data_IF_263690431114
#
_entry.id   IF_263690431114
#
_cell.length_a   1.000
_cell.length_b   1.000
_cell.length_c   1.000
_cell.angle_alpha   90.00
_cell.angle_beta   90.00
_cell.angle_gamma   90.00
#
_symmetry.space_group_name_H-M   'P 1'
#
loop_
_entity.id
_entity.type
_entity.pdbx_description
1 polymer ?
#
# COMPACT_ATOMS: atom_id res chain seq x y z
N UNK A 1 -9.91 0.82 19.54
CA UNK A 1 -8.64 1.25 19.92
C UNK A 1 -7.97 2.19 18.71
N UNK A 2 -7.20 2.97 19.07
CA UNK A 2 -6.58 3.97 18.01
C UNK A 2 -5.49 3.40 17.16
N UNK A 3 -5.67 3.86 15.79
CA UNK A 3 -4.61 3.16 14.94
C UNK A 3 -3.14 4.05 15.42
N UNK A 4 -2.22 2.83 14.32
CA UNK A 4 -0.66 3.42 15.16
C UNK A 4 -0.50 3.92 14.44
N UNK A 5 0.46 5.28 14.44
CA UNK A 5 1.11 5.75 12.85
C UNK A 5 2.25 5.67 12.93
N UNK A 6 2.11 4.43 12.48
CA UNK A 6 2.92 3.54 11.81
C UNK A 6 2.30 2.51 10.75
N UNK A 7 3.19 2.73 9.42
CA UNK A 7 2.06 1.54 8.18
C UNK A 7 3.36 1.14 7.42
N UNK A 8 2.11 0.25 6.47
CA UNK A 8 2.79 -0.48 5.32
C UNK A 8 2.44 -0.38 4.13
N UNK A 9 2.94 -0.02 3.20
CA UNK A 9 2.99 0.38 1.63
C UNK A 9 3.44 -0.33 1.06
N UNK A 10 2.95 -1.58 -0.07
CA UNK A 10 3.00 -2.73 -0.65
C UNK A 10 2.65 -2.33 -2.05
N UNK A 11 3.48 -1.93 -3.01
CA UNK A 11 3.52 -1.80 -4.57
C UNK A 11 3.25 -3.15 -4.91
N UNK A 12 2.23 -3.59 -5.56
CA UNK A 12 1.85 -5.39 -6.01
C UNK A 12 2.15 -4.75 -7.52
N UNK A 13 3.09 -5.50 -8.33
CA UNK A 13 3.39 -5.06 -9.76
C UNK A 13 4.30 -6.48 -10.56
N UNK A 14 3.90 -6.68 -11.94
CA UNK A 14 3.87 -7.39 -12.60
C UNK A 14 5.78 -7.56 -12.97
N UNK A 15 6.44 -8.20 -13.86
CA UNK A 15 7.37 -8.00 -14.42
C UNK A 15 7.38 -7.07 -15.41
N UNK A 16 6.57 -6.94 -15.90
CA UNK A 16 6.38 -5.49 -17.35
C UNK A 16 5.97 -4.07 -16.40
N UNK A 17 6.16 -4.29 -15.18
CA UNK A 17 5.76 -2.68 -14.24
C UNK A 17 3.97 -2.77 -14.32
N UNK A 18 3.15 -3.44 -14.60
CA UNK A 18 2.24 -2.74 -14.34
C UNK A 18 1.64 -3.09 -13.00
N UNK A 19 0.81 -2.15 -12.07
CA UNK A 19 0.50 -2.04 -10.94
C UNK A 19 -0.33 -2.27 -10.73
N UNK A 20 -1.23 -3.75 -9.06
CA UNK A 20 -2.23 -3.18 -8.72
C UNK A 20 -2.66 -1.79 -8.11
N UNK A 21 -3.80 -1.65 -8.11
CA UNK A 21 -4.26 -0.25 -7.71
C UNK A 21 -5.86 -0.74 -7.11
N UNK A 22 -6.00 -0.24 -5.72
CA UNK A 22 -7.55 -0.76 -5.31
C UNK A 22 -7.94 0.46 -4.65
N UNK A 23 -9.85 0.56 -4.94
CA UNK A 23 -10.31 1.67 -4.71
C UNK A 23 -11.00 1.25 -3.12
N UNK A 24 -10.99 3.08 -2.30
CA UNK A 24 -11.32 2.94 -1.60
C UNK A 24 -13.05 2.48 -1.42
N UNK A 25 -13.58 2.08 -0.37
CA UNK A 25 -15.11 1.92 -0.16
C UNK A 25 -15.71 3.19 0.74
N UNK A 26 -14.70 3.60 1.36
CA UNK A 26 -14.92 4.86 2.16
C UNK A 26 -14.81 6.20 1.63
N UNK A 27 -14.42 6.02 0.18
CA UNK A 27 -13.60 7.67 -0.29
C UNK A 27 -13.95 7.08 -1.99
N UNK A 28 -15.05 6.73 -2.80
CA UNK A 28 -14.85 6.80 -4.04
C UNK A 28 -13.93 7.43 -5.09
N UNK A 29 -13.25 6.99 -5.80
CA UNK A 29 -12.24 8.12 -6.60
C UNK A 29 -10.99 7.87 -5.82
N UNK A 30 -10.56 7.32 -4.89
CA UNK A 30 -9.60 6.95 -3.98
C UNK A 30 -9.00 5.49 -3.81
N UNK A 31 -7.42 5.92 -4.96
CA UNK A 31 -7.42 4.91 -5.40
C UNK A 31 -5.66 4.84 -4.96
N UNK A 32 -5.35 3.47 -4.39
CA UNK A 32 -4.06 3.06 -3.87
C UNK A 32 -3.18 1.45 -4.09
N UNK A 33 -2.07 1.64 -4.13
CA UNK A 33 -1.14 0.20 -2.93
C UNK A 33 -1.95 -0.65 -2.28
N UNK A 34 -1.55 -1.56 -1.67
CA UNK A 34 -2.57 -1.88 -0.11
C UNK A 34 -1.44 -0.85 0.80
N UNK A 35 -2.04 -1.22 2.09
CA UNK A 35 -1.65 0.17 3.25
C UNK A 35 -1.90 -0.24 4.14
N UNK A 36 -1.69 -0.29 5.10
CA UNK A 36 -2.10 -0.67 6.89
C UNK A 36 -1.44 -0.35 7.63
N UNK A 37 -1.77 0.15 8.71
CA UNK A 37 -1.00 0.26 9.95
C UNK A 37 -0.82 -0.87 10.81
N UNK A 38 0.07 -0.93 11.19
CA UNK A 38 0.98 -2.03 12.65
C UNK A 38 0.03 -2.34 13.39
N UNK A 39 -0.85 -3.72 13.27
CA UNK A 39 -1.11 -4.10 14.51
C UNK A 39 -1.30 -4.04 16.02
N UNK A 40 0.12 -3.63 16.32
CA UNK A 40 0.98 -3.49 17.37
C UNK A 40 2.20 -2.68 17.28
N UNK A 41 2.77 -2.16 18.43
CA UNK A 41 3.65 -1.28 18.43
C UNK A 41 4.92 -2.48 17.98
N UNK A 42 5.37 -3.86 18.36
CA UNK A 42 5.96 -4.44 17.92
C UNK A 42 6.46 -5.73 16.77
N UNK A 43 4.88 -5.20 16.06
CA UNK A 43 4.85 -5.96 14.57
C UNK A 43 5.84 -5.95 13.88
N UNK A 44 6.56 -6.92 13.40
CA UNK A 44 7.69 -6.53 12.18
C UNK A 44 7.18 -6.33 11.21
N UNK A 45 7.93 -5.05 10.75
CA UNK A 45 7.12 -4.05 9.29
C UNK A 45 6.94 -5.57 8.31
N UNK A 46 7.86 -6.71 7.78
CA UNK A 46 7.90 -7.58 6.97
C UNK A 46 5.96 -8.50 7.51
N UNK A 47 6.49 -8.72 8.01
CA UNK A 47 4.76 -9.74 8.77
C UNK A 47 4.06 -8.55 8.48
N UNK A 48 3.52 -6.82 9.35
CA UNK A 48 2.18 -6.50 8.46
C UNK A 48 2.22 -6.22 6.89
N UNK A 49 3.18 -6.09 6.34
CA UNK A 49 3.14 -6.20 4.60
C UNK A 49 2.39 -7.16 4.09
N UNK A 50 2.85 -8.51 4.66
CA UNK A 50 2.57 -9.70 4.60
C UNK A 50 1.10 -9.96 4.69
N UNK A 51 0.92 -9.40 6.06
CA UNK A 51 -0.60 -9.68 6.63
C UNK A 51 -1.75 -8.42 5.88
N UNK A 52 -0.92 -7.60 5.29
CA UNK A 52 -2.23 -6.61 4.79
C UNK A 52 -2.04 -6.87 3.09
N UNK A 53 -1.13 -7.40 2.70
CA UNK A 53 -1.11 -8.37 1.33
C UNK A 53 -2.07 -9.09 1.04
N UNK A 54 -2.05 -10.07 2.01
CA UNK A 54 -3.19 -10.84 2.18
C UNK A 54 -4.46 -10.46 2.31
N UNK A 55 -4.66 -9.62 3.51
CA UNK A 55 -6.26 -9.53 3.83
C UNK A 55 -7.19 -8.32 3.06
N UNK A 56 -5.39 -7.53 1.81
CA UNK A 56 -6.78 -6.79 1.03
C UNK A 56 -6.43 -7.37 -0.38
N UNK A 57 -6.05 -8.22 -0.86
CA UNK A 57 -6.09 -8.62 -2.03
C UNK A 57 -5.94 -10.41 -2.39
N UNK A 58 -5.86 -11.03 -1.09
CA UNK A 58 -5.60 -12.37 -1.06
C UNK A 58 -4.55 -13.35 -1.96
N UNK A 59 -3.49 -12.27 -2.19
CA UNK A 59 -2.19 -12.70 -2.83
C UNK A 59 -1.11 -12.89 -1.44
N UNK A 60 -0.73 -14.27 -1.74
CA UNK A 60 0.23 -14.85 -0.73
C UNK A 60 1.66 -14.59 -0.71
N UNK A 61 2.74 -13.70 -0.76
CA UNK A 61 3.82 -13.72 -0.86
C UNK A 61 4.87 -14.47 -0.31
N UNK A 62 5.62 -15.21 -0.87
CA UNK A 62 6.57 -15.92 -0.52
C UNK A 62 7.97 -15.02 0.46
N UNK A 63 7.97 -15.30 1.07
CA UNK A 63 9.20 -14.60 2.37
C UNK A 63 10.03 -13.84 1.57
N UNK A 64 10.72 -14.63 0.74
CA UNK A 64 11.84 -13.91 0.17
C UNK A 64 10.97 -12.90 -1.54
N UNK A 65 10.33 -13.28 -1.51
CA UNK A 65 8.88 -12.45 -2.97
C UNK A 65 8.81 -10.91 -2.40
N UNK A 66 8.68 -10.83 -1.31
CA UNK A 66 8.59 -9.36 -0.54
C UNK A 66 9.65 -8.78 -0.63
N UNK A 67 10.36 -7.72 -1.49
CA UNK A 67 11.06 -6.64 -0.87
C UNK A 67 10.63 -5.12 -0.27
N UNK A 68 11.77 -5.13 0.43
CA UNK A 68 12.07 -4.43 1.61
C UNK A 68 12.58 -3.10 1.15
N UNK A 69 12.07 -1.59 0.67
CA UNK A 69 13.15 -0.80 -0.33
C UNK A 69 13.93 0.18 0.66
N UNK A 70 14.13 -0.37 1.97
CA UNK A 70 14.71 0.64 3.03
C UNK A 70 14.44 1.94 2.65
N UNK A 71 13.26 2.42 2.47
CA UNK A 71 12.60 3.89 2.58
C UNK A 71 11.22 3.81 3.25
N UNK A 72 10.93 5.15 4.17
CA UNK A 72 9.84 5.27 4.37
C UNK A 72 9.56 6.75 4.06
N UNK A 73 8.09 6.67 3.92
CA UNK A 73 7.55 8.55 4.26
C UNK A 73 7.04 8.67 5.27
N UNK A 74 7.16 9.91 5.60
CA UNK A 74 6.63 10.68 6.86
C UNK A 74 5.58 11.64 6.20
N UNK A 75 4.42 11.50 6.75
CA UNK A 75 3.23 12.51 6.24
C UNK A 75 2.40 13.00 6.83
N UNK A 76 1.79 14.02 6.65
CA UNK A 76 0.69 14.46 7.70
C UNK A 76 -0.50 13.99 7.17
N UNK A 77 -0.91 13.39 8.19
CA UNK A 77 -2.57 12.59 8.23
C UNK A 77 -3.27 13.57 7.72
N UNK A 78 -4.29 13.20 7.14
CA UNK A 78 -5.41 14.29 6.57
C UNK A 78 -6.23 14.29 7.95
N UNK A 79 -6.72 15.79 8.19
CA UNK A 79 -7.63 15.92 8.78
C UNK A 79 -8.77 15.31 9.17
N UNK A 80 -9.48 14.57 8.13
CA UNK A 80 -10.72 14.09 8.46
C UNK A 80 -10.53 12.35 8.98
N UNK A 81 -9.22 12.15 9.05
CA UNK A 81 -9.04 10.60 9.67
C UNK A 81 -8.01 10.87 10.54
N UNK A 82 -7.92 12.00 10.90
CA UNK A 82 -6.83 11.68 12.17
C UNK A 82 -7.62 11.70 13.91
N UNK A 83 -8.95 10.82 13.53
CA UNK A 83 -9.29 10.79 14.97
C UNK A 83 -9.45 9.07 14.77
N UNK A 84 -9.18 8.39 13.85
CA UNK A 84 -8.86 7.20 13.97
C UNK A 84 -7.20 6.58 14.89
N UNK A 85 -6.97 7.68 14.98
CA UNK A 85 -5.65 8.12 15.93
C UNK A 85 -5.44 8.37 17.22
N UNK A 86 -4.48 8.09 18.22
CA UNK A 86 -4.78 8.68 19.69
C UNK A 86 -4.35 10.29 19.38
N UNK A 87 -5.22 11.15 20.59
CA UNK A 87 -5.53 12.42 20.62
C UNK A 87 -3.78 12.67 20.41
N UNK A 88 -3.66 14.18 19.34
CA UNK A 88 -2.81 14.61 18.81
C UNK A 88 -1.66 13.86 18.02
N UNK A 89 -1.70 12.97 17.49
CA UNK A 89 -1.13 11.96 16.26
C UNK A 89 -1.58 13.10 15.27
N UNK A 90 -0.71 13.65 14.16
CA UNK A 90 -0.74 14.51 13.34
C UNK A 90 0.32 13.66 11.97
N UNK A 91 1.26 13.56 12.76
CA UNK A 91 1.76 12.24 11.45
C UNK A 91 1.69 10.67 11.36
N UNK A 92 1.87 10.47 10.29
CA UNK A 92 2.71 8.53 10.02
C UNK A 92 3.38 8.74 9.10
N UNK A 93 4.36 7.39 9.86
CA UNK A 93 5.64 6.96 9.05
C UNK A 93 5.32 5.43 8.00
N UNK A 94 5.43 5.51 6.71
CA UNK A 94 4.53 4.72 5.86
C UNK A 94 6.11 3.88 5.42
N UNK A 95 6.12 2.48 5.56
CA UNK A 95 7.68 2.15 5.17
C UNK A 95 6.81 0.80 3.70
N UNK A 96 8.46 1.26 3.34
CA UNK A 96 7.49 0.66 1.15
C UNK A 96 8.36 -0.06 0.98
N UNK A 97 7.74 -1.54 0.45
CA UNK A 97 7.88 -2.58 0.21
C UNK A 97 6.85 -3.07 -1.18
N UNK A 98 7.45 -3.70 -1.88
CA UNK A 98 7.11 -4.06 -3.09
C UNK A 98 7.34 -5.94 -2.93
N UNK A 99 6.36 -6.40 -4.40
CA UNK A 99 6.17 -7.42 -4.43
C UNK A 99 6.19 -7.84 -6.23
N UNK A 100 6.92 -8.59 -7.00
CA UNK A 100 6.45 -8.70 -7.98
C UNK A 100 5.88 -10.13 -8.45
N UNK A 101 5.03 -9.82 -9.16
CA UNK A 101 4.57 -11.25 -10.10
C UNK A 101 4.69 -11.41 -11.45
N UNK A 102 4.62 -12.87 -11.72
CA UNK A 102 4.91 -13.14 -13.01
C UNK A 102 4.16 -12.14 -13.91
N UNK A 103 3.09 -12.32 -13.62
CA UNK A 103 1.83 -11.33 -14.16
C UNK A 103 0.10 -11.07 -13.61
N UNK A 104 -0.66 -10.74 -14.39
CA UNK A 104 -1.70 -10.15 -13.21
C UNK A 104 -2.42 -11.63 -13.10
N UNK A 105 -2.85 -10.90 -11.74
CA UNK A 105 -3.50 -12.00 -10.71
C UNK A 105 -5.00 -11.70 -10.53
N UNK A 106 -5.74 -12.55 -10.61
CA UNK A 106 -7.24 -12.27 -9.65
C UNK A 106 -6.80 -11.96 -8.25
N UNK A 107 -7.89 -10.64 -7.77
CA UNK A 107 -7.31 -10.00 -6.54
C UNK A 107 -9.00 -10.57 -5.62
N UNK A 108 -8.88 -11.13 -4.72
CA UNK A 108 -10.16 -11.14 -3.96
C UNK A 108 -9.99 -9.57 -3.20
N UNK A 109 -10.71 -8.68 -3.19
CA UNK A 109 -10.85 -7.98 -2.30
C UNK A 109 -11.19 -8.27 -0.77
N UNK A 110 -11.27 -7.16 -0.05
CA UNK A 110 -11.89 -6.88 1.56
C UNK A 110 -13.13 -6.01 1.24
N UNK A 111 -14.08 -6.25 1.11
CA UNK A 111 -15.39 -5.49 0.69
C UNK A 111 -15.06 -4.58 1.58
N UNK A 112 -15.62 -4.55 2.61
CA UNK A 112 -15.72 -3.35 3.71
C UNK A 112 -14.75 -2.39 3.67
N UNK A 113 -13.39 -2.36 2.87
CA UNK A 113 -12.22 -1.71 2.63
C UNK A 113 -12.18 -1.21 1.38
N UNK A 114 -12.19 -1.93 0.23
CA UNK A 114 -12.25 -1.84 -1.26
C UNK A 114 -12.97 -2.06 -2.18
N UNK A 115 -13.51 -1.79 -3.02
CA UNK A 115 -14.47 -1.64 -3.90
C UNK A 115 -14.41 -2.15 -5.12
N UNK A 116 -12.96 -1.86 -5.68
CA UNK A 116 -12.74 -2.16 -6.78
C UNK A 116 -10.87 -2.50 -7.17
N UNK A 117 -10.23 -2.73 -8.07
CA UNK A 117 -9.11 -3.13 -8.26
C UNK A 117 -8.83 -2.69 -9.61
N UNK A 118 -7.30 -2.43 -10.33
CA UNK A 118 -7.21 -2.19 -11.74
C UNK A 118 -5.72 -2.01 -11.72
N UNK A 119 -5.51 -3.04 -12.53
CA UNK A 119 -4.18 -3.56 -13.30
C UNK A 119 -3.77 -2.20 -13.80
N UNK A 120 -3.02 -1.23 -14.22
CA UNK A 120 -2.47 -0.46 -15.17
C UNK A 120 -0.82 -0.37 -15.20
N UNK A 121 -0.62 0.25 -16.34
CA UNK A 121 1.12 0.56 -16.69
C UNK A 121 1.12 1.63 -14.94
N UNK A 122 2.19 1.39 -14.86
CA UNK A 122 2.85 2.11 -13.73
C UNK A 122 2.87 3.45 -13.76
N UNK A 123 3.25 4.60 -14.95
CA UNK A 123 2.45 5.70 -15.11
C UNK A 123 1.12 6.40 -14.93
N UNK A 124 0.34 5.85 -15.58
CA UNK A 124 -0.71 5.36 -15.18
C UNK A 124 -1.55 5.46 -13.34
N UNK A 125 -0.75 4.74 -13.15
CA UNK A 125 -1.04 3.95 -11.77
C UNK A 125 -0.45 5.52 -11.13
N UNK A 126 0.93 5.55 -10.86
CA UNK A 126 1.29 6.61 -10.22
C UNK A 126 0.30 7.95 -10.28
N UNK A 127 -0.39 8.54 -11.55
CA UNK A 127 -1.27 9.50 -11.94
C UNK A 127 -2.41 9.36 -11.00
N UNK A 128 -3.33 8.41 -10.88
CA UNK A 128 -4.45 8.07 -10.69
C UNK A 128 -4.33 7.64 -9.18
N UNK A 129 -3.55 7.67 -8.74
CA UNK A 129 -2.98 7.27 -6.55
C UNK A 129 -3.44 9.03 -5.90
N UNK A 130 -3.99 8.67 -4.70
CA UNK A 130 -4.76 9.98 -4.38
C UNK A 130 -3.14 10.16 -3.58
N UNK A 131 -2.69 9.83 -2.95
CA UNK A 131 -1.49 9.71 -1.97
C UNK A 131 -0.29 10.45 -2.83
N UNK A 132 0.57 11.28 -2.52
CA UNK A 132 1.78 11.68 -2.92
C UNK A 132 2.71 10.28 -2.81
N UNK A 133 2.85 9.67 -1.64
CA UNK A 133 3.83 9.18 -1.00
C UNK A 133 3.80 7.95 -1.84
N UNK A 134 2.80 7.36 -2.27
CA UNK A 134 2.37 6.19 -2.79
C UNK A 134 2.58 6.39 -4.32
N UNK A 135 2.13 7.49 -4.98
CA UNK A 135 2.91 8.22 -6.26
C UNK A 135 4.36 8.04 -6.41
N UNK A 136 4.52 8.87 -5.72
CA UNK A 136 6.13 8.71 -5.55
C UNK A 136 7.25 7.19 -5.84
N UNK A 137 6.58 6.32 -4.82
CA UNK A 137 7.34 4.72 -4.45
C UNK A 137 6.80 4.37 -5.92
N UNK A 138 5.26 4.51 -6.39
CA UNK A 138 4.98 3.71 -8.06
C UNK A 138 6.25 3.85 -9.06
N UNK A 139 6.14 5.68 -9.41
CA UNK A 139 7.87 6.25 -9.60
C UNK A 139 8.89 5.44 -10.05
N UNK A 140 9.43 5.68 -8.80
CA UNK A 140 10.59 4.54 -8.10
C UNK A 140 10.74 3.66 -8.92
N UNK A 141 9.70 2.95 -8.50
CA UNK A 141 9.49 1.10 -9.38
C UNK A 141 9.80 1.66 -10.82
N UNK A 142 9.27 2.40 -11.34
CA UNK A 142 9.08 2.55 -12.62
C UNK A 142 10.24 3.24 -13.57
N UNK A 143 10.40 3.45 -12.78
CA UNK A 143 12.07 4.28 -13.42
C UNK A 143 13.62 3.70 -13.22
N UNK A 144 13.26 2.50 -12.02
CA UNK A 144 14.56 1.80 -11.66
C UNK A 144 14.90 0.91 -13.15
N UNK A 145 15.62 1.13 -13.36
CA UNK A 145 16.67 -0.50 -14.23
C UNK A 145 17.00 -1.39 -13.84
N UNK A 146 16.26 -2.30 -14.85
CA UNK A 146 16.87 -3.47 -13.80
C UNK A 146 18.16 -4.31 -14.56
#
# INVERSE_FOLDING_TARGET
MAKLPVSVLVVVHTAQREVLLLERAARPGFWQSVTGSLERADEPLAGAARRELREETGIEARQDGLQRWQLAYTFEIFAQWRHRFAPGTTHNTEHVFSVELPQRVPVALAPQEHVASLWLPWREAAEKCFSWSNRDAIRILGQCAR
#
